data_IF_683378160364
#
_entry.id   IF_683378160364
#
_cell.length_a   1.000
_cell.length_b   1.000
_cell.length_c   1.000
_cell.angle_alpha   90.00
_cell.angle_beta   90.00
_cell.angle_gamma   90.00
#
_symmetry.space_group_name_H-M   'P 1'
#
loop_
_entity.id
_entity.type
_entity.pdbx_description
1 polymer ?
#
# COMPACT_ATOMS: atom_id res chain seq x y z
N UNK A 1 11.53 38.61 -3.43
CA UNK A 1 10.48 39.10 -4.32
C UNK A 1 9.22 38.28 -3.61
N UNK A 2 7.92 39.15 -4.22
CA UNK A 2 6.68 38.86 -3.72
C UNK A 2 5.91 38.00 -4.31
N UNK A 3 5.84 36.75 -3.48
CA UNK A 3 4.72 35.66 -4.21
C UNK A 3 3.54 36.26 -4.95
N UNK A 4 3.25 35.98 -6.56
CA UNK A 4 2.42 36.19 -7.22
C UNK A 4 1.02 35.70 -6.61
N UNK A 5 1.00 34.79 -5.78
CA UNK A 5 -0.43 33.99 -5.44
C UNK A 5 -0.89 34.42 -3.89
N UNK A 6 -0.11 34.81 -2.85
CA UNK A 6 -0.10 35.11 -1.74
C UNK A 6 0.44 36.03 -1.24
N UNK A 7 0.81 36.91 -2.08
CA UNK A 7 1.88 38.13 -1.63
C UNK A 7 3.32 37.99 -0.17
N UNK A 8 3.48 36.85 -0.17
CA UNK A 8 4.30 36.40 1.06
C UNK A 8 5.89 36.89 0.61
N UNK A 9 6.98 37.38 1.17
CA UNK A 9 7.83 37.87 0.93
C UNK A 9 8.57 36.76 0.88
N UNK A 10 9.17 36.11 -0.32
CA UNK A 10 9.99 34.97 -0.33
C UNK A 10 11.41 35.36 -0.94
N UNK A 11 12.37 34.24 -0.79
CA UNK A 11 13.50 34.43 -1.73
C UNK A 11 13.96 34.29 -2.82
N UNK A 12 14.69 35.36 -3.70
CA UNK A 12 14.72 35.12 -4.62
C UNK A 12 15.43 34.10 -6.01
N UNK A 13 15.57 33.11 -4.80
CA UNK A 13 16.22 32.17 -4.74
C UNK A 13 15.56 30.52 -4.88
N UNK A 14 14.27 30.80 -4.04
CA UNK A 14 13.60 29.73 -4.31
C UNK A 14 12.75 29.20 -5.39
N UNK A 15 12.92 27.65 -5.95
CA UNK A 15 11.89 27.81 -6.95
C UNK A 15 10.08 27.50 -6.72
N UNK A 16 10.15 27.62 -5.33
CA UNK A 16 8.22 27.20 -4.79
C UNK A 16 8.39 28.30 -3.80
N UNK A 17 7.19 29.17 -3.31
CA UNK A 17 6.55 29.62 -2.31
C UNK A 17 6.70 28.92 -1.54
N UNK A 18 7.49 29.21 -0.16
CA UNK A 18 7.98 28.21 1.38
C UNK A 18 6.28 28.75 1.80
N UNK A 19 5.08 29.38 1.51
CA UNK A 19 4.57 29.70 2.31
C UNK A 19 3.17 29.11 1.53
N UNK A 20 3.06 28.63 0.69
CA UNK A 20 1.22 28.85 -0.46
C UNK A 20 2.13 27.14 -1.62
N UNK A 21 3.10 27.11 -1.46
CA UNK A 21 3.71 25.97 -1.98
C UNK A 21 3.85 26.81 -3.96
N UNK A 22 3.10 27.70 -4.21
CA UNK A 22 3.01 27.78 -5.76
C UNK A 22 4.72 28.29 -6.61
N UNK A 23 4.68 27.80 -7.56
CA UNK A 23 5.88 28.14 -8.75
C UNK A 23 6.52 29.19 -8.71
N UNK A 24 7.69 29.65 -8.36
CA UNK A 24 7.79 30.90 -8.12
C UNK A 24 8.43 31.70 -10.03
N UNK A 25 9.31 30.57 -10.62
CA UNK A 25 9.70 30.65 -11.58
C UNK A 25 9.14 30.61 -13.06
N UNK A 26 7.72 31.55 -13.42
CA UNK A 26 7.23 32.14 -13.95
C UNK A 26 7.65 33.58 -14.72
N UNK A 27 8.66 34.04 -14.66
CA UNK A 27 9.17 35.22 -14.80
C UNK A 27 10.75 35.20 -15.70
N UNK A 28 10.69 34.77 -16.63
CA UNK A 28 12.20 34.72 -17.72
C UNK A 28 11.65 34.15 -19.24
N UNK A 29 11.04 34.48 -19.67
CA UNK A 29 11.11 33.99 -21.29
C UNK A 29 10.54 33.08 -21.59
N UNK A 30 9.62 32.94 -21.94
CA UNK A 30 9.04 31.38 -23.15
C UNK A 30 7.47 31.51 -22.56
N UNK A 31 6.89 31.72 -23.84
CA UNK A 31 5.64 31.94 -24.18
C UNK A 31 5.28 30.20 -24.88
N UNK A 32 5.11 29.35 -24.11
CA UNK A 32 4.56 27.76 -24.79
C UNK A 32 3.16 28.58 -24.85
N UNK A 33 2.48 28.02 -26.11
CA UNK A 33 0.56 28.26 -26.52
C UNK A 33 0.28 27.41 -25.57
N UNK A 34 -0.70 27.48 -25.06
CA UNK A 34 -1.60 27.02 -24.20
C UNK A 34 -2.50 25.95 -25.03
N UNK A 35 -2.01 24.77 -25.87
CA UNK A 35 -2.64 24.30 -26.78
C UNK A 35 -4.39 23.71 -26.02
N UNK A 36 -5.14 23.86 -26.71
CA UNK A 36 -6.59 23.42 -26.08
C UNK A 36 -6.39 22.19 -26.05
N UNK A 37 -6.60 21.30 -24.89
CA UNK A 37 -6.78 19.75 -24.94
C UNK A 37 -8.51 19.69 -25.34
N UNK A 38 -9.12 19.31 -25.79
CA UNK A 38 -10.74 18.69 -25.95
C UNK A 38 -10.72 18.01 -24.84
N UNK A 39 -11.78 18.58 -24.23
CA UNK A 39 -12.67 18.06 -23.22
C UNK A 39 -13.25 16.76 -23.73
N UNK A 40 -13.24 15.53 -23.50
CA UNK A 40 -13.05 14.10 -23.42
C UNK A 40 -12.08 13.21 -22.91
N UNK A 41 -11.02 13.31 -22.68
CA UNK A 41 -10.18 12.02 -22.47
C UNK A 41 -10.83 12.21 -20.95
N UNK A 42 -10.93 11.12 -20.85
CA UNK A 42 -11.59 10.41 -19.25
C UNK A 42 -9.60 10.51 -18.39
N UNK A 43 -9.74 11.44 -17.50
CA UNK A 43 -8.26 11.64 -16.77
C UNK A 43 -7.95 10.58 -16.04
N UNK A 44 -7.23 9.40 -15.99
CA UNK A 44 -7.16 8.34 -15.06
C UNK A 44 -6.33 9.08 -13.89
N UNK A 45 -7.37 8.38 -12.67
CA UNK A 45 -7.09 8.95 -11.15
C UNK A 45 -5.43 9.14 -11.13
N UNK A 46 -5.25 10.27 -10.69
CA UNK A 46 -3.74 10.59 -10.26
C UNK A 46 -3.14 9.39 -9.98
N UNK A 47 -2.33 8.90 -10.63
CA UNK A 47 -1.01 8.24 -10.32
C UNK A 47 -0.54 8.95 -8.97
N UNK A 48 -0.57 8.17 -8.04
CA UNK A 48 0.52 8.71 -6.53
C UNK A 48 1.93 8.94 -6.73
N UNK A 49 2.13 10.25 -7.62
CA UNK A 49 3.83 9.82 -8.06
C UNK A 49 4.36 10.51 -6.18
N UNK A 50 4.95 9.27 -6.06
CA UNK A 50 5.77 9.18 -5.18
C UNK A 50 6.18 10.47 -4.04
N UNK A 51 5.40 10.77 -3.21
CA UNK A 51 6.36 11.81 -2.01
C UNK A 51 7.39 11.88 -1.84
N UNK A 52 7.72 13.08 -1.41
CA UNK A 52 9.30 12.82 -2.04
C UNK A 52 9.73 12.46 -0.29
N UNK A 53 10.31 11.38 -0.64
CA UNK A 53 11.40 10.89 0.43
C UNK A 53 11.58 11.52 1.45
N UNK A 54 11.46 11.61 2.60
CA UNK A 54 11.80 12.73 3.88
C UNK A 54 12.97 11.82 3.85
N UNK A 55 14.49 12.32 3.70
CA UNK A 55 15.60 11.90 3.85
C UNK A 55 15.74 12.01 4.85
N UNK A 56 15.19 10.89 6.05
CA UNK A 56 15.29 10.08 7.21
C UNK A 56 15.75 8.86 7.22
N UNK A 57 16.42 8.40 8.52
CA UNK A 57 16.85 6.99 8.13
C UNK A 57 15.99 6.06 8.48
N UNK A 58 15.12 6.46 7.76
CA UNK A 58 13.82 5.12 7.79
C UNK A 58 13.51 4.19 5.93
N UNK A 59 12.58 3.16 6.70
CA UNK A 59 12.74 2.70 5.01
C UNK A 59 12.06 3.32 4.21
N UNK A 60 11.93 3.19 2.79
CA UNK A 60 10.88 3.54 1.97
C UNK A 60 9.82 3.33 2.16
N UNK A 61 8.72 3.97 1.86
CA UNK A 61 7.49 3.68 1.92
C UNK A 61 6.90 2.08 0.97
N UNK A 62 6.98 2.14 0.10
CA UNK A 62 7.47 0.79 -0.71
C UNK A 62 7.95 -0.76 -0.03
N UNK A 63 9.00 -0.26 0.50
CA UNK A 63 9.73 -1.21 1.49
C UNK A 63 8.84 -1.92 2.66
N UNK A 64 8.59 -0.49 3.46
CA UNK A 64 7.87 -0.61 4.65
C UNK A 64 6.62 -1.60 4.38
N UNK A 65 5.58 -1.32 3.21
CA UNK A 65 4.58 -1.80 2.73
C UNK A 65 4.95 -2.98 2.41
N UNK A 66 5.94 -3.68 1.49
CA UNK A 66 6.24 -4.54 1.24
C UNK A 66 6.47 -5.55 2.95
N UNK A 67 7.49 -5.59 3.58
CA UNK A 67 8.11 -6.22 4.95
C UNK A 67 6.82 -6.23 5.48
N UNK A 68 5.54 -5.08 5.37
CA UNK A 68 4.65 -5.60 6.47
C UNK A 68 3.53 -7.45 6.13
N UNK A 69 4.22 -7.99 4.91
CA UNK A 69 3.64 -8.97 4.74
C UNK A 69 4.76 -10.06 4.90
N UNK A 70 6.05 -10.06 5.43
CA UNK A 70 7.11 -11.08 5.91
C UNK A 70 6.02 -11.88 7.29
N UNK A 71 5.49 -11.05 8.51
CA UNK A 71 5.12 -11.80 9.22
C UNK A 71 3.85 -10.51 9.80
N UNK A 72 2.93 -11.10 10.46
CA UNK A 72 2.09 -10.36 11.41
C UNK A 72 2.68 -8.84 11.94
N UNK A 73 3.76 -9.61 12.48
CA UNK A 73 4.48 -8.36 13.86
C UNK A 73 4.82 -7.27 12.97
N UNK A 74 5.60 -7.60 11.84
CA UNK A 74 6.15 -5.93 10.92
C UNK A 74 4.65 -4.94 10.73
N UNK A 75 3.71 -5.64 10.28
CA UNK A 75 2.31 -5.44 9.99
C UNK A 75 1.92 -4.37 11.67
N UNK A 76 1.76 -5.00 12.27
CA UNK A 76 1.17 -4.22 13.75
C UNK A 76 2.26 -3.25 14.15
N UNK A 77 3.43 -3.12 13.91
CA UNK A 77 4.82 -2.68 14.23
C UNK A 77 4.12 -1.13 13.42
N UNK A 78 4.24 -1.11 11.99
CA UNK A 78 3.78 -0.26 11.30
C UNK A 78 2.58 0.74 10.86
N UNK A 79 1.57 -0.03 11.73
CA UNK A 79 0.48 0.71 12.54
C UNK A 79 0.50 1.51 13.50
N UNK A 80 1.23 0.77 14.12
CA UNK A 80 1.66 2.04 15.85
C UNK A 80 3.25 3.33 15.88
N UNK A 81 4.27 2.87 14.91
CA UNK A 81 5.12 3.58 14.71
C UNK A 81 5.08 4.63 13.85
N UNK A 82 5.73 6.04 14.44
CA UNK A 82 5.97 6.70 13.28
C UNK A 82 6.94 6.62 12.63
N UNK A 83 7.20 7.08 11.30
CA UNK A 83 6.43 7.70 10.72
C UNK A 83 5.73 6.76 9.89
N UNK A 84 5.29 5.50 9.99
CA UNK A 84 5.09 4.49 8.97
C UNK A 84 3.23 4.13 9.07
N UNK A 85 2.81 5.03 10.36
CA UNK A 85 1.32 4.73 10.68
C UNK A 85 0.60 6.07 10.08
N UNK A 86 1.16 7.15 9.59
CA UNK A 86 1.07 8.10 8.26
C UNK A 86 1.18 8.21 7.65
N UNK A 87 1.51 6.60 6.79
CA UNK A 87 2.21 6.53 5.45
C UNK A 87 0.56 5.93 4.61
N UNK A 88 -0.28 5.83 4.21
CA UNK A 88 -1.37 4.91 3.80
C UNK A 88 -1.18 3.95 3.21
N UNK A 89 -0.30 4.13 2.21
CA UNK A 89 0.10 2.78 1.61
C UNK A 89 0.48 1.17 2.74
N UNK A 90 1.56 2.09 3.56
CA UNK A 90 1.98 0.81 4.94
C UNK A 90 0.05 0.63 5.49
N UNK A 91 -0.34 1.65 5.66
CA UNK A 91 -1.37 1.55 6.67
C UNK A 91 -1.97 0.47 5.54
N UNK A 92 -2.20 0.61 4.68
CA UNK A 92 -3.35 -0.54 4.04
C UNK A 92 -2.73 -1.85 3.54
N UNK A 93 -1.60 -1.97 3.47
CA UNK A 93 -0.78 -3.02 3.30
C UNK A 93 -1.12 -3.80 4.85
N UNK A 94 -0.42 -2.77 5.98
CA UNK A 94 -0.55 -3.51 7.05
C UNK A 94 -1.95 -4.26 7.27
N UNK A 95 -3.28 -3.73 7.06
CA UNK A 95 -3.73 -3.92 7.61
C UNK A 95 -4.45 -5.30 6.83
N UNK A 96 -4.30 -5.08 5.57
CA UNK A 96 -4.65 -6.31 4.50
C UNK A 96 -3.69 -7.95 4.95
N UNK A 97 -2.27 -7.53 5.26
CA UNK A 97 -1.54 -8.63 5.93
C UNK A 97 -1.87 -9.10 7.41
N UNK A 98 -2.64 -8.47 7.69
CA UNK A 98 -3.45 -8.72 9.18
C UNK A 98 -4.69 -9.77 9.01
N UNK A 99 -5.24 -8.72 7.64
CA UNK A 99 -6.63 -9.93 7.61
C UNK A 99 -6.57 -10.74 6.80
N UNK A 100 -5.07 -11.11 6.08
CA UNK A 100 -4.92 -12.07 5.03
C UNK A 100 -4.47 -13.23 5.65
N UNK A 101 -3.40 -12.97 7.29
CA UNK A 101 -3.18 -13.97 8.21
C UNK A 101 -4.08 -14.81 8.72
N UNK A 102 -5.52 -13.46 9.34
CA UNK A 102 -6.45 -14.11 10.16
C UNK A 102 -7.49 -15.19 9.54
N UNK A 103 -7.49 -14.71 8.24
CA UNK A 103 -8.10 -15.85 7.27
C UNK A 103 -7.59 -16.77 6.88
N UNK A 104 -6.01 -17.37 6.97
CA UNK A 104 -5.26 -18.05 6.46
C UNK A 104 -5.30 -19.11 7.39
N UNK A 105 -5.43 -18.28 9.09
CA UNK A 105 -5.40 -19.15 10.22
C UNK A 105 -6.65 -19.68 10.37
N UNK A 106 -7.94 -19.12 10.06
CA UNK A 106 -8.82 -19.95 10.36
C UNK A 106 -10.11 -20.74 9.14
N UNK A 107 -9.28 -20.43 7.92
CA UNK A 107 -9.23 -21.40 7.44
C UNK A 107 -8.61 -22.61 7.84
N UNK A 108 -7.07 -22.76 7.80
CA UNK A 108 -6.27 -23.85 8.59
C UNK A 108 -6.52 -24.58 9.76
N UNK A 109 -7.72 -23.74 11.03
CA UNK A 109 -8.57 -24.29 11.72
C UNK A 109 -9.21 -25.20 11.46
N UNK A 110 -10.51 -24.80 10.80
CA UNK A 110 -11.80 -25.35 9.91
C UNK A 110 -10.99 -26.65 9.54
N UNK A 111 -9.71 -26.73 8.72
CA UNK A 111 -9.21 -27.72 8.01
C UNK A 111 -9.32 -29.20 8.98
N UNK A 112 -8.54 -28.15 10.14
CA UNK A 112 -7.72 -29.55 11.54
C UNK A 112 -9.14 -30.12 11.88
N UNK A 113 -9.64 -29.25 11.91
CA UNK A 113 -11.44 -29.89 13.19
C UNK A 113 -11.85 -30.85 12.14
N UNK A 114 -12.07 -30.69 10.82
CA UNK A 114 -12.35 -31.19 9.94
C UNK A 114 -11.74 -32.65 10.24
N UNK A 115 -10.41 -32.81 9.93
CA UNK A 115 -9.63 -33.55 9.96
C UNK A 115 -9.36 -34.35 10.98
N UNK A 116 -9.38 -34.02 12.46
CA UNK A 116 -9.76 -34.52 13.87
C UNK A 116 -11.46 -34.94 13.82
N UNK A 117 -12.17 -34.58 13.28
CA UNK A 117 -13.82 -35.28 13.18
C UNK A 117 -13.62 -36.43 12.34
N UNK A 118 -12.88 -36.04 11.40
CA UNK A 118 -12.62 -37.66 10.47
C UNK A 118 -11.11 -38.80 10.67
N UNK A 119 -10.82 -38.40 11.26
CA UNK A 119 -9.55 -39.17 11.68
C UNK A 119 -9.26 -40.69 11.82
N UNK A 120 -10.85 -41.20 12.07
CA UNK A 120 -10.94 -42.79 12.36
C UNK A 120 -11.07 -43.48 10.82
N UNK A 121 -10.87 -42.47 9.80
CA UNK A 121 -10.77 -42.96 8.60
C UNK A 121 -9.74 -43.51 8.00
N UNK A 122 -9.38 -44.82 7.42
CA UNK A 122 -8.31 -45.14 6.94
C UNK A 122 -7.74 -44.24 6.02
N UNK A 123 -6.53 -43.89 5.94
CA UNK A 123 -6.20 -42.81 4.90
C UNK A 123 -6.44 -41.64 4.96
N UNK A 124 -7.13 -41.07 5.63
CA UNK A 124 -7.89 -39.83 5.53
C UNK A 124 -7.04 -38.20 5.57
N UNK A 125 -5.64 -38.70 6.14
CA UNK A 125 -5.17 -37.87 6.43
C UNK A 125 -3.99 -37.85 5.14
N UNK A 126 -4.05 -38.61 4.37
CA UNK A 126 -3.41 -38.50 2.88
C UNK A 126 -4.26 -37.60 2.12
N UNK A 127 -5.60 -37.40 2.09
CA UNK A 127 -6.50 -36.92 1.76
C UNK A 127 -6.04 -35.56 2.06
N UNK A 128 -6.40 -34.84 3.46
CA UNK A 128 -6.07 -33.69 4.37
C UNK A 128 -4.32 -33.09 4.18
N UNK A 129 -3.22 -34.04 4.32
CA UNK A 129 -2.10 -33.44 3.99
C UNK A 129 -1.76 -33.06 2.21
N UNK A 130 -2.80 -33.48 1.21
CA UNK A 130 -3.24 -33.06 0.14
C UNK A 130 -3.41 -31.75 -0.02
N UNK A 131 -4.63 -31.59 0.43
CA UNK A 131 -5.37 -30.41 0.64
C UNK A 131 -4.40 -29.41 1.03
N UNK A 132 -3.35 -29.28 2.37
CA UNK A 132 -2.83 -28.52 3.25
C UNK A 132 -1.65 -28.25 1.91
N UNK A 133 -1.16 -29.28 1.40
CA UNK A 133 -0.41 -28.68 0.71
C UNK A 133 -0.85 -27.70 -0.73
N UNK A 134 -2.13 -28.14 -1.28
CA UNK A 134 -2.46 -27.23 -2.27
C UNK A 134 -3.11 -25.81 -2.00
N UNK A 135 -3.50 -25.59 -0.95
CA UNK A 135 -4.11 -24.78 -0.18
C UNK A 135 -2.95 -23.81 0.08
N UNK A 136 -1.63 -24.44 0.78
CA UNK A 136 -0.42 -24.10 1.34
C UNK A 136 -0.03 -23.13 0.25
N UNK A 137 0.58 -23.90 -1.32
CA UNK A 137 0.66 -23.37 -2.22
C UNK A 137 -0.31 -22.53 -3.02
N UNK A 138 -1.67 -22.31 -2.66
CA UNK A 138 -2.37 -21.16 -3.37
C UNK A 138 -2.10 -19.85 -2.71
N UNK A 139 -1.80 -19.90 -1.00
CA UNK A 139 -1.55 -18.73 -0.23
C UNK A 139 -0.58 -18.50 -0.32
N UNK A 140 0.79 -18.77 -0.85
CA UNK A 140 2.12 -18.96 -0.86
C UNK A 140 2.35 -18.09 -2.25
N UNK A 141 1.47 -18.41 -3.11
CA UNK A 141 1.67 -17.45 -4.45
C UNK A 141 1.08 -16.46 -4.76
N UNK A 142 -0.48 -15.89 -3.48
CA UNK A 142 -1.25 -14.97 -3.52
C UNK A 142 0.16 -13.99 -2.54
N UNK A 143 0.44 -14.68 -1.80
CA UNK A 143 1.30 -13.87 -0.67
C UNK A 143 2.26 -13.46 -1.55
N UNK A 144 3.31 -14.20 -2.45
CA UNK A 144 4.25 -13.52 -3.26
C UNK A 144 3.86 -12.52 -4.01
N UNK A 145 2.42 -12.60 -5.08
CA UNK A 145 2.00 -11.92 -6.11
C UNK A 145 1.90 -10.32 -4.97
N UNK A 146 1.10 -10.53 -3.68
CA UNK A 146 0.88 -8.84 -2.95
C UNK A 146 2.13 -8.71 -2.62
N UNK A 147 3.46 -9.26 -2.45
CA UNK A 147 4.91 -8.47 -1.80
C UNK A 147 5.21 -7.82 -2.81
N UNK A 148 5.67 -8.30 -4.10
CA UNK A 148 5.62 -8.11 -5.33
C UNK A 148 4.84 -6.63 -5.85
N UNK A 149 3.33 -6.63 -5.67
CA UNK A 149 2.61 -5.02 -5.83
C UNK A 149 2.77 -4.19 -4.79
N UNK A 150 3.15 -4.69 -3.37
CA UNK A 150 3.42 -3.81 -2.41
C UNK A 150 4.94 -3.20 -2.38
N UNK A 151 5.70 -3.98 -3.15
CA UNK A 151 7.11 -3.19 -3.30
C UNK A 151 6.97 -2.60 -4.93
N UNK A 152 5.92 -2.16 -5.34
CA UNK A 152 5.91 -1.59 -6.53
C UNK A 152 4.97 -0.09 -6.37
N UNK A 153 4.57 -0.38 -4.60
CA UNK A 153 3.48 0.86 -4.48
C UNK A 153 2.33 0.65 -5.12
N UNK A 154 1.80 -0.34 -5.08
CA UNK A 154 0.35 -0.06 -5.92
C UNK A 154 -0.44 -0.71 -5.04
N UNK A 155 -1.75 -0.38 -5.09
CA UNK A 155 -3.01 -0.73 -4.15
C UNK A 155 -3.72 -1.18 -4.93
N UNK A 156 -3.11 -2.80 -4.79
CA UNK A 156 -3.82 -4.07 -5.19
C UNK A 156 -4.74 -4.49 -3.96
N UNK A 157 -5.73 -4.30 -3.98
CA UNK A 157 -6.89 -5.10 -2.94
C UNK A 157 -7.30 -6.50 -2.88
N UNK A 158 -7.32 -7.26 -2.05
CA UNK A 158 -7.43 -8.94 -1.83
C UNK A 158 -9.07 -8.56 -2.05
N UNK A 159 -9.72 -9.46 -2.57
CA UNK A 159 -11.43 -9.40 -2.52
C UNK A 159 -11.66 -9.87 -0.96
N UNK A 160 -12.69 -9.03 -0.37
CA UNK A 160 -13.26 -8.68 0.75
C UNK A 160 -11.89 -8.20 2.00
N UNK A 161 -11.23 -8.65 1.64
CA UNK A 161 -10.12 -7.93 2.54
C UNK A 161 -9.46 -6.78 2.92
N UNK A 162 -9.33 -6.53 1.14
CA UNK A 162 -8.80 -5.18 0.64
C UNK A 162 -9.51 -3.60 0.58
N UNK A 163 -10.89 -4.14 0.85
CA UNK A 163 -12.17 -3.07 0.62
C UNK A 163 -12.00 -2.45 2.82
N UNK A 164 -12.31 -3.80 3.07
CA UNK A 164 -11.63 -3.10 4.70
C UNK A 164 -10.60 -2.43 5.34
N UNK A 165 -9.04 -3.21 4.56
CA UNK A 165 -7.85 -2.75 4.83
C UNK A 165 -7.88 -1.16 4.21
N UNK A 166 -8.58 -0.67 2.72
CA UNK A 166 -8.64 0.62 2.14
C UNK A 166 -9.30 1.45 3.29
N UNK A 167 -10.75 1.01 3.83
CA UNK A 167 -10.88 1.95 5.40
C UNK A 167 -10.09 2.12 6.14
N UNK A 168 -10.07 1.56 6.11
CA UNK A 168 -8.67 1.97 7.62
C UNK A 168 -7.48 2.40 7.32
N UNK A 169 -6.97 2.06 6.16
CA UNK A 169 -5.99 3.09 5.95
C UNK A 169 -6.32 4.78 5.58
N UNK A 170 -7.18 5.09 5.24
CA UNK A 170 -8.09 6.06 4.89
C UNK A 170 -8.81 6.66 6.21
N UNK A 171 -8.82 6.07 7.47
CA UNK A 171 -9.58 6.74 9.22
C UNK A 171 -7.66 7.02 9.64
#
# INVERSE_FOLDING_TARGET
MQCPVCHAEVGSQNAFCNHCGAPLSATAGGAVPFESVPVGASVPPPAYAGQPVVAGTGLSENAAAAIAYITIIPAIIFLVLEPYNRMPLVKFHSWQSIGLGVAAFLLEVIISICEMALHFIPGIFILFGLVHLVIGVCLFLVWLFIILKASKGEWYKLPVIGDFAEKQARS
#
